data_IF_228300929124
#
_entry.id   IF_228300929124
#
_cell.length_a   1.000
_cell.length_b   1.000
_cell.length_c   1.000
_cell.angle_alpha   90.00
_cell.angle_beta   90.00
_cell.angle_gamma   90.00
#
_symmetry.space_group_name_H-M   'P 1'
#
loop_
_entity.id
_entity.type
_entity.pdbx_description
1 polymer ?
#
# COMPACT_ATOMS: atom_id res chain seq x y z
N UNK A 1 -4.34 -15.54 -53.62
CA UNK A 1 -4.06 -14.29 -53.14
C UNK A 1 -5.02 -13.75 -51.82
N UNK A 2 -5.97 -14.79 -50.78
CA UNK A 2 -7.10 -14.33 -49.70
C UNK A 2 -6.06 -14.78 -48.43
N UNK A 3 -4.88 -15.78 -48.31
CA UNK A 3 -4.25 -16.04 -47.19
C UNK A 3 -3.42 -14.65 -46.64
N UNK A 4 -3.17 -13.86 -47.12
CA UNK A 4 -2.14 -12.96 -46.74
C UNK A 4 -2.60 -11.56 -45.61
N UNK A 5 -4.56 -11.70 -45.74
CA UNK A 5 -5.08 -10.52 -45.06
C UNK A 5 -5.38 -11.41 -43.77
N UNK A 6 -5.15 -12.90 -43.53
CA UNK A 6 -6.19 -13.06 -42.41
C UNK A 6 -4.83 -12.77 -41.16
N UNK A 7 -3.44 -12.48 -41.65
CA UNK A 7 -2.42 -12.74 -40.53
C UNK A 7 -1.92 -11.43 -40.11
N UNK A 8 -2.33 -10.66 -41.01
CA UNK A 8 -2.32 -8.84 -40.52
C UNK A 8 -3.37 -8.42 -39.25
N UNK A 9 -4.47 -9.03 -39.25
CA UNK A 9 -5.70 -8.49 -38.27
C UNK A 9 -5.06 -9.12 -37.00
N UNK A 10 -4.01 -10.04 -36.85
CA UNK A 10 -3.94 -10.61 -35.75
C UNK A 10 -2.58 -10.00 -34.72
N UNK A 11 -1.95 -9.33 -35.52
CA UNK A 11 -0.74 -8.47 -34.69
C UNK A 11 -1.20 -7.05 -34.78
N UNK A 12 -2.49 -6.40 -34.91
CA UNK A 12 -3.20 -4.95 -34.45
C UNK A 12 -3.82 -5.37 -33.13
N UNK A 13 -3.73 -6.63 -32.74
CA UNK A 13 -4.74 -6.65 -31.30
C UNK A 13 -3.50 -7.23 -29.78
N UNK A 14 -2.40 -7.24 -30.45
CA UNK A 14 -1.24 -6.86 -29.25
C UNK A 14 -0.58 -5.39 -29.06
N UNK A 15 -1.07 -4.53 -30.01
CA UNK A 15 -0.42 -3.24 -29.41
C UNK A 15 -1.01 -2.62 -28.71
N UNK A 16 -2.23 -2.92 -28.11
CA UNK A 16 -3.77 -2.36 -27.07
C UNK A 16 -2.73 -2.38 -25.64
N UNK A 17 -2.28 -3.18 -24.95
CA UNK A 17 -1.43 -3.29 -23.60
C UNK A 17 -0.30 -2.37 -23.48
N UNK A 18 0.31 -1.52 -24.55
CA UNK A 18 1.45 -1.08 -23.73
C UNK A 18 1.43 0.43 -23.05
N UNK A 19 0.18 0.96 -23.25
CA UNK A 19 -0.15 1.73 -22.34
C UNK A 19 0.46 1.20 -20.77
N UNK A 20 0.79 1.90 -19.98
CA UNK A 20 1.04 2.40 -18.12
C UNK A 20 -0.60 2.44 -17.76
N UNK A 21 -1.04 1.67 -16.94
CA UNK A 21 -2.36 1.72 -16.32
C UNK A 21 -2.39 2.26 -14.58
N UNK A 22 -3.33 3.93 -14.90
CA UNK A 22 -3.38 4.07 -13.31
C UNK A 22 -4.89 3.11 -12.98
N UNK A 23 -5.20 2.84 -11.95
CA UNK A 23 -6.45 2.62 -11.06
C UNK A 23 -6.53 3.20 -10.13
N UNK A 24 -7.55 3.81 -9.93
CA UNK A 24 -8.07 5.06 -8.43
C UNK A 24 -9.07 4.59 -7.50
N UNK A 25 -8.08 4.06 -6.36
CA UNK A 25 -9.04 3.13 -5.46
C UNK A 25 -9.37 4.57 -4.44
N UNK A 26 -10.29 4.68 -4.16
CA UNK A 26 -10.93 5.13 -2.58
C UNK A 26 -10.53 3.91 -1.70
N UNK A 27 -9.92 4.19 -0.55
CA UNK A 27 -9.91 3.34 0.60
C UNK A 27 -9.76 3.64 1.73
N UNK A 28 -11.39 3.52 2.35
CA UNK A 28 -12.03 3.29 3.75
C UNK A 28 -11.71 2.51 4.97
N UNK A 29 -11.24 3.01 5.87
CA UNK A 29 -10.75 2.39 6.52
C UNK A 29 -11.53 2.82 7.98
N UNK A 30 -11.16 1.56 9.14
CA UNK A 30 -11.53 1.76 10.41
C UNK A 30 -10.17 2.01 11.46
N UNK A 31 -9.43 2.60 12.12
CA UNK A 31 -7.81 2.40 12.69
C UNK A 31 -8.52 1.53 14.43
N UNK A 32 -9.36 2.13 14.46
CA UNK A 32 -9.72 1.83 16.24
C UNK A 32 -10.97 0.93 15.92
N UNK A 33 -10.64 -0.23 16.21
CA UNK A 33 -11.95 -1.29 16.21
C UNK A 33 -13.48 -1.08 17.15
N UNK A 34 -13.13 0.28 18.56
CA UNK A 34 -13.43 0.25 19.16
C UNK A 34 -14.27 1.55 18.73
N UNK A 35 -14.11 2.03 17.63
CA UNK A 35 -14.87 3.33 17.42
C UNK A 35 -15.15 3.94 15.71
N UNK A 36 -16.53 2.72 15.64
CA UNK A 36 -16.60 2.29 14.24
C UNK A 36 -17.11 3.78 13.78
N UNK A 37 -17.42 4.70 13.87
CA UNK A 37 -17.95 6.07 13.37
C UNK A 37 -16.52 6.68 12.87
N UNK A 38 -15.42 6.49 13.28
CA UNK A 38 -14.40 7.41 13.26
C UNK A 38 -13.79 6.45 12.00
N UNK A 39 -13.95 6.55 10.46
CA UNK A 39 -13.74 5.68 9.13
C UNK A 39 -12.88 6.98 9.08
N UNK A 40 -11.86 6.33 8.37
CA UNK A 40 -10.89 6.92 7.15
C UNK A 40 -10.90 6.88 5.55
N UNK A 41 -10.74 8.02 5.13
CA UNK A 41 -10.48 7.67 3.78
C UNK A 41 -9.38 7.73 3.56
N UNK A 42 -8.44 7.46 2.11
CA UNK A 42 -7.39 7.90 1.02
C UNK A 42 -7.78 7.05 0.14
N UNK A 43 -7.57 8.13 -0.49
CA UNK A 43 -7.05 7.96 -2.46
C UNK A 43 -5.80 7.05 -2.79
N UNK A 44 -6.08 5.65 -3.16
CA UNK A 44 -4.63 5.14 -3.43
C UNK A 44 -4.71 4.50 -5.24
N UNK A 45 -3.77 4.54 -5.31
CA UNK A 45 -3.14 4.36 -6.92
C UNK A 45 -2.16 3.34 -7.26
N UNK A 46 -3.14 1.81 -7.88
CA UNK A 46 -2.32 0.92 -9.00
C UNK A 46 -1.96 0.99 -10.18
N UNK A 47 -0.68 1.67 -9.81
CA UNK A 47 0.18 1.82 -11.42
C UNK A 47 0.65 0.35 -12.17
N UNK A 48 -0.02 0.06 -13.13
CA UNK A 48 0.46 -1.00 -13.97
C UNK A 48 1.26 -0.36 -14.91
N UNK A 49 2.69 -1.41 -15.05
CA UNK A 49 3.70 -1.15 -15.71
C UNK A 49 4.03 -2.48 -16.34
N UNK A 50 4.62 -2.37 -16.87
CA UNK A 50 4.94 -3.66 -17.97
C UNK A 50 5.95 -4.95 -17.40
N UNK A 51 6.51 -4.33 -16.30
CA UNK A 51 7.75 -5.40 -15.39
C UNK A 51 7.26 -5.52 -13.94
N UNK A 52 5.99 -4.56 -13.80
CA UNK A 52 5.69 -4.75 -12.31
C UNK A 52 3.71 -3.84 -12.09
N UNK A 53 3.40 -3.94 -11.24
CA UNK A 53 2.83 -3.02 -10.48
C UNK A 53 3.02 -2.35 -9.37
N UNK A 54 2.57 -0.95 -9.01
CA UNK A 54 2.81 -0.39 -7.86
C UNK A 54 1.44 0.41 -6.80
N UNK A 55 1.28 -0.37 -5.81
CA UNK A 55 0.20 0.05 -5.20
C UNK A 55 0.36 1.10 -3.85
N UNK A 56 0.32 2.46 -4.18
CA UNK A 56 0.83 3.50 -3.13
C UNK A 56 -0.50 4.64 -3.12
N UNK A 57 -0.52 5.31 -1.38
CA UNK A 57 -1.16 6.76 -1.64
C UNK A 57 -0.84 7.62 -2.79
N UNK A 58 -1.94 8.36 -3.14
CA UNK A 58 -1.89 9.38 -4.01
C UNK A 58 -1.40 10.68 -3.43
N UNK A 59 -1.47 10.95 -2.02
CA UNK A 59 -1.24 11.88 -1.20
C UNK A 59 0.06 11.92 -0.45
N UNK A 60 0.77 10.42 -0.52
CA UNK A 60 2.11 10.50 -0.24
C UNK A 60 3.30 10.64 -1.61
N UNK A 61 2.69 9.96 -2.20
CA UNK A 61 3.15 10.47 -3.61
C UNK A 61 3.52 11.66 -4.13
N UNK A 62 2.31 12.48 -3.71
CA UNK A 62 2.81 13.95 -4.47
C UNK A 62 3.80 14.59 -3.29
N UNK A 63 3.57 14.41 -1.81
CA UNK A 63 4.22 14.75 -0.91
C UNK A 63 6.02 14.97 -1.22
N UNK A 64 6.01 13.20 -1.30
CA UNK A 64 7.16 12.99 -1.71
C UNK A 64 7.97 13.08 -2.91
N UNK A 65 6.80 13.63 -4.26
CA UNK A 65 7.49 14.05 -5.40
C UNK A 65 8.21 15.80 -5.23
N UNK A 66 7.40 16.08 -4.63
CA UNK A 66 7.10 17.62 -4.10
C UNK A 66 8.83 18.02 -3.24
N UNK A 67 8.69 17.19 -2.51
CA UNK A 67 10.42 16.70 -1.09
C UNK A 67 11.31 16.91 -2.18
N UNK A 68 11.04 15.94 -3.40
CA UNK A 68 12.11 15.39 -4.21
C UNK A 68 12.76 16.22 -5.06
N UNK A 69 11.65 17.09 -5.61
CA UNK A 69 11.57 18.48 -6.62
C UNK A 69 12.58 20.01 -5.82
N UNK A 70 12.32 20.03 -4.43
CA UNK A 70 12.41 20.99 -4.03
C UNK A 70 14.22 20.71 -3.48
N UNK A 71 13.98 19.75 -3.04
CA UNK A 71 15.38 18.94 -2.76
C UNK A 71 16.37 19.05 -3.92
N UNK A 72 16.09 18.73 -5.02
CA UNK A 72 16.86 19.26 -6.42
C UNK A 72 17.30 20.60 -6.64
N UNK A 73 16.45 21.49 -5.90
CA UNK A 73 16.80 22.76 -5.90
C UNK A 73 17.61 23.57 -4.70
N UNK A 74 17.74 22.46 -4.07
CA UNK A 74 18.81 23.06 -2.56
C UNK A 74 17.78 23.30 -1.44
N UNK A 75 16.43 22.85 -1.54
CA UNK A 75 15.60 23.46 -0.76
C UNK A 75 14.90 22.80 0.32
N UNK A 76 14.88 22.54 1.46
CA UNK A 76 14.60 21.75 1.96
C UNK A 76 12.45 21.94 2.49
N UNK A 77 11.95 20.72 1.60
CA UNK A 77 10.67 20.64 2.03
C UNK A 77 10.43 19.65 2.77
N UNK A 78 9.20 20.57 3.40
CA UNK A 78 9.00 19.38 4.79
C UNK A 78 7.58 18.45 3.98
N UNK A 79 7.84 17.34 4.99
CA UNK A 79 6.09 16.65 4.47
C UNK A 79 4.87 17.32 4.33
N UNK A 80 3.86 17.00 3.72
CA UNK A 80 2.51 17.58 4.09
C UNK A 80 2.35 17.39 5.50
N UNK A 81 1.47 18.26 5.78
CA UNK A 81 1.23 18.40 7.33
C UNK A 81 -0.10 17.74 7.94
N UNK A 82 -0.27 16.04 6.93
CA UNK A 82 -1.15 14.95 7.37
C UNK A 82 -0.98 13.48 7.23
N UNK A 83 -1.59 12.67 8.50
CA UNK A 83 -1.69 11.48 8.16
C UNK A 83 -1.77 10.57 6.98
N UNK A 84 -0.84 10.30 6.43
CA UNK A 84 -1.34 9.88 4.91
C UNK A 84 -0.42 8.20 4.90
N UNK A 85 -0.87 7.35 4.41
CA UNK A 85 -0.19 5.90 3.99
C UNK A 85 0.83 5.34 3.37
N UNK A 86 1.82 5.43 4.35
CA UNK A 86 2.81 5.61 4.27
C UNK A 86 3.54 4.10 3.39
N UNK A 87 3.04 3.30 3.48
CA UNK A 87 3.03 1.64 2.94
C UNK A 87 2.92 1.83 1.58
N UNK A 88 3.71 1.00 0.89
CA UNK A 88 3.55 0.84 -0.34
C UNK A 88 3.89 -0.82 -1.09
N UNK A 89 2.92 -1.20 -2.03
CA UNK A 89 3.21 -2.56 -2.92
C UNK A 89 4.17 -2.70 -4.24
N UNK A 90 4.90 -3.45 -4.14
CA UNK A 90 5.43 -3.47 -5.37
C UNK A 90 5.07 -5.10 -6.01
N UNK A 91 4.45 -5.59 -6.87
CA UNK A 91 3.89 -6.72 -7.32
C UNK A 91 4.73 -6.91 -8.95
N UNK A 92 5.00 -8.71 -8.80
CA UNK A 92 5.50 -8.39 -10.09
C UNK A 92 4.19 -9.92 -11.13
N UNK A 93 4.42 -9.47 -12.40
CA UNK A 93 3.38 -10.63 -13.11
C UNK A 93 4.12 -11.99 -12.99
N UNK A 94 2.84 -12.74 -12.52
CA UNK A 94 3.53 -14.14 -12.65
C UNK A 94 4.35 -14.80 -11.72
N UNK A 95 4.61 -13.89 -11.11
CA UNK A 95 4.86 -14.34 -9.37
C UNK A 95 4.12 -13.81 -7.95
N UNK A 96 4.39 -14.83 -7.34
CA UNK A 96 3.89 -14.53 -5.83
C UNK A 96 4.73 -13.38 -5.23
N UNK A 97 5.65 -13.45 -5.42
CA UNK A 97 6.59 -12.29 -4.30
C UNK A 97 6.16 -11.31 -4.76
N UNK A 98 6.23 -10.18 -3.59
CA UNK A 98 6.13 -8.85 -3.93
C UNK A 98 7.13 -8.57 -2.55
N UNK A 99 7.58 -7.59 -3.12
CA UNK A 99 7.73 -5.92 -1.87
C UNK A 99 7.08 -5.71 -1.57
N UNK A 100 6.70 -5.67 0.12
CA UNK A 100 6.11 -4.82 0.99
C UNK A 100 6.66 -3.48 1.78
N UNK A 101 6.20 -2.73 1.44
CA UNK A 101 7.36 -1.37 1.72
C UNK A 101 7.06 -0.31 2.59
N UNK A 102 7.48 -0.55 4.00
CA UNK A 102 6.94 -0.12 5.15
C UNK A 102 7.25 0.60 5.97
N UNK A 103 7.24 1.59 7.12
CA UNK A 103 8.14 2.51 7.91
C UNK A 103 7.76 1.94 9.58
N UNK A 104 8.59 1.79 10.20
CA UNK A 104 8.64 1.62 11.68
C UNK A 104 9.43 2.90 12.30
N UNK A 105 9.07 3.69 13.23
CA UNK A 105 9.96 4.32 13.10
C UNK A 105 10.48 5.33 12.31
N UNK A 106 11.56 5.47 12.44
CA UNK A 106 12.41 6.57 10.86
C UNK A 106 13.00 5.69 10.00
N UNK A 107 12.73 4.42 10.50
CA UNK A 107 13.41 3.47 9.35
C UNK A 107 12.53 3.05 8.38
N UNK A 108 13.14 2.36 7.00
CA UNK A 108 12.44 2.32 5.59
C UNK A 108 12.64 0.61 6.13
N UNK A 109 11.54 -0.47 5.83
CA UNK A 109 11.71 -1.36 5.51
C UNK A 109 10.95 -2.03 4.02
N UNK A 110 12.10 -2.93 3.32
CA UNK A 110 11.58 -3.19 2.34
C UNK A 110 11.48 -5.02 2.72
N UNK A 111 10.38 -5.55 3.08
CA UNK A 111 9.52 -6.73 3.07
C UNK A 111 9.14 -7.67 2.17
N UNK A 112 10.38 -8.59 1.71
CA UNK A 112 9.94 -9.70 0.46
C UNK A 112 9.02 -10.66 1.07
N UNK A 113 7.86 -10.60 0.11
CA UNK A 113 7.04 -11.38 0.81
C UNK A 113 6.24 -12.39 -0.57
N UNK A 114 6.24 -13.65 -0.12
CA UNK A 114 5.97 -14.76 -0.65
C UNK A 114 3.92 -14.97 -0.58
N UNK A 115 3.18 -14.36 -1.61
CA UNK A 115 1.79 -14.29 -1.22
C UNK A 115 0.99 -15.54 -2.47
N UNK A 116 0.37 -16.43 -1.96
CA UNK A 116 -0.68 -17.58 -2.29
C UNK A 116 -1.81 -17.53 -1.74
N UNK A 117 -2.41 -16.53 -2.68
CA UNK A 117 -4.12 -16.01 -2.17
C UNK A 117 -4.84 -16.92 -2.78
N UNK A 118 -5.48 -18.10 -1.81
CA UNK A 118 -6.12 -19.14 -2.36
C UNK A 118 -7.56 -18.95 -2.98
N UNK A 119 -8.09 -17.93 -3.80
CA UNK A 119 -9.66 -17.64 -3.94
C UNK A 119 -10.42 -18.48 -4.36
N UNK A 120 -11.68 -18.47 -3.80
CA UNK A 120 -13.02 -19.32 -4.23
C UNK A 120 -13.75 -18.48 -4.34
N UNK A 121 -13.82 -18.43 -5.84
CA UNK A 121 -15.19 -18.05 -7.09
C UNK A 121 -16.17 -18.60 -6.63
N UNK A 122 -17.20 -17.43 -6.37
CA UNK A 122 -18.64 -17.97 -6.59
C UNK A 122 -19.00 -17.85 -7.72
N UNK A 123 -20.75 -18.27 -7.74
CA UNK A 123 -21.69 -17.87 -8.71
C UNK A 123 -22.40 -16.73 -8.35
N UNK A 124 -22.05 -15.65 -8.07
CA UNK A 124 -22.75 -14.25 -7.69
C UNK A 124 -22.16 -12.93 -8.63
N UNK A 125 -22.74 -12.66 -9.25
CA UNK A 125 -22.29 -11.41 -10.05
C UNK A 125 -23.21 -9.70 -9.79
N UNK A 126 -22.37 -8.89 -10.28
CA UNK A 126 -22.83 -7.82 -9.50
C UNK A 126 -22.36 -6.74 -10.66
N UNK A 127 -22.42 -5.34 -10.94
CA UNK A 127 -22.28 -4.44 -12.10
C UNK A 127 -21.24 -3.48 -10.60
N UNK A 128 -20.12 -2.66 -11.29
CA UNK A 128 -19.78 -1.75 -10.83
C UNK A 128 -18.74 -1.19 -11.62
N UNK A 129 -19.35 0.30 -11.92
CA UNK A 129 -18.69 1.44 -12.65
C UNK A 129 -18.99 0.94 -14.20
N UNK A 130 -20.07 0.09 -14.48
CA UNK A 130 -20.45 -0.63 -15.61
C UNK A 130 -19.65 -1.51 -16.28
N UNK A 131 -19.36 -2.26 -15.19
CA UNK A 131 -18.17 -3.24 -15.81
C UNK A 131 -19.31 -4.35 -14.97
N UNK A 132 -19.35 -6.00 -15.46
CA UNK A 132 -20.17 -6.88 -14.97
C UNK A 132 -18.56 -7.59 -14.20
N UNK A 133 -18.97 -7.64 -13.13
CA UNK A 133 -18.40 -8.18 -11.67
C UNK A 133 -18.31 -9.80 -11.03
N UNK A 134 -17.80 -10.60 -10.84
CA UNK A 134 -17.85 -11.84 -10.30
C UNK A 134 -16.88 -11.81 -8.75
N UNK A 135 -17.70 -12.32 -8.04
CA UNK A 135 -17.83 -12.50 -6.73
C UNK A 135 -16.37 -13.98 -5.99
N UNK A 136 -15.44 -13.19 -5.28
CA UNK A 136 -14.46 -14.43 -4.92
C UNK A 136 -14.13 -14.43 -3.58
N UNK A 137 -13.78 -15.17 -2.44
CA UNK A 137 -13.21 -14.70 -1.06
C UNK A 137 -12.35 -15.51 -1.31
N UNK A 138 -11.62 -15.28 0.00
CA UNK A 138 -10.24 -15.58 0.90
C UNK A 138 -10.09 -15.15 1.78
N UNK A 139 -8.91 -16.42 2.49
CA UNK A 139 -8.40 -15.73 4.29
C UNK A 139 -7.32 -15.14 3.89
N UNK A 140 -6.78 -14.20 4.03
CA UNK A 140 -5.47 -13.15 4.44
C UNK A 140 -5.32 -12.37 5.10
N UNK A 141 -4.55 -12.20 6.03
CA UNK A 141 -3.53 -11.44 6.97
C UNK A 141 -4.75 -11.62 8.40
N UNK A 142 -5.37 -12.51 8.76
CA UNK A 142 -6.15 -12.84 9.43
C UNK A 142 -8.02 -12.38 9.69
N UNK A 143 -7.93 -11.91 8.59
CA UNK A 143 -9.58 -11.76 8.19
C UNK A 143 -9.83 -12.43 6.79
N UNK A 144 -11.37 -12.73 6.27
CA UNK A 144 -11.78 -13.02 5.59
C UNK A 144 -12.01 -12.15 4.55
N UNK A 145 -11.70 -11.80 3.35
CA UNK A 145 -11.77 -11.25 2.32
C UNK A 145 -13.24 -11.81 1.57
N UNK A 146 -13.54 -10.58 1.06
CA UNK A 146 -14.94 -10.53 -0.32
C UNK A 146 -13.92 -9.49 -1.28
N UNK A 147 -13.51 -10.44 -2.82
CA UNK A 147 -13.40 -9.61 -3.87
C UNK A 147 -14.65 -9.54 -4.74
N UNK A 148 -14.90 -8.55 -5.55
CA UNK A 148 -15.40 -8.27 -6.70
C UNK A 148 -14.58 -7.78 -7.83
N UNK A 149 -14.03 -9.34 -8.40
CA UNK A 149 -13.38 -8.58 -9.83
C UNK A 149 -13.85 -8.47 -11.66
N UNK A 150 -13.63 -8.22 -12.13
CA UNK A 150 -14.41 -8.19 -13.80
C UNK A 150 -13.18 -8.94 -14.51
N UNK A 151 -13.47 -9.46 -15.98
CA UNK A 151 -12.54 -9.98 -16.69
C UNK A 151 -12.73 -9.36 -18.46
N UNK A 152 -13.57 -8.15 -18.10
CA UNK A 152 -13.46 -7.53 -18.73
C UNK A 152 -12.20 -6.17 -19.31
N UNK A 153 -11.61 -6.34 -18.12
CA UNK A 153 -10.10 -6.08 -17.57
C UNK A 153 -9.18 -7.08 -17.54
N UNK A 154 -8.48 -7.53 -18.09
CA UNK A 154 -7.89 -9.04 -18.13
C UNK A 154 -6.65 -8.83 -17.00
N UNK A 155 -6.19 -7.92 -16.90
CA UNK A 155 -5.06 -7.95 -15.86
C UNK A 155 -5.51 -8.17 -14.55
N UNK A 156 -4.53 -9.30 -14.19
CA UNK A 156 -4.47 -10.17 -12.47
C UNK A 156 -4.62 -9.92 -11.51
N UNK A 157 -4.93 -8.30 -11.03
CA UNK A 157 -4.09 -7.27 -10.24
C UNK A 157 -5.47 -6.74 -9.44
N UNK A 158 -5.16 -5.98 -8.48
CA UNK A 158 -5.89 -5.51 -7.64
C UNK A 158 -5.15 -4.68 -6.48
N UNK A 159 -6.09 -3.82 -5.20
CA UNK A 159 -5.39 -3.05 -4.45
C UNK A 159 -4.48 -3.76 -3.67
N UNK A 160 -3.50 -3.35 -2.95
CA UNK A 160 -2.70 -3.73 -2.15
C UNK A 160 -2.12 -4.84 -2.21
N UNK A 161 -2.26 -6.09 -1.76
CA UNK A 161 -1.74 -7.53 -1.85
C UNK A 161 -2.40 -8.24 -2.79
N UNK A 162 -3.48 -7.59 -2.76
CA UNK A 162 -4.62 -8.49 -4.06
C UNK A 162 -4.32 -8.74 -5.19
N UNK A 163 -4.33 -9.63 -5.70
CA UNK A 163 -4.26 -10.39 -7.07
C UNK A 163 -4.38 -11.92 -7.51
N UNK A 164 -4.27 -12.34 -8.59
CA UNK A 164 -4.38 -13.41 -9.76
C UNK A 164 -5.96 -14.21 -9.18
N UNK A 165 -6.77 -13.11 -9.54
CA UNK A 165 -7.81 -13.87 -9.98
C UNK A 165 -8.04 -12.79 -11.17
N UNK A 166 -9.32 -13.94 -11.93
CA UNK A 166 -8.82 -13.94 -13.74
C UNK A 166 -9.56 -12.71 -14.26
N UNK A 167 -8.75 -11.53 -13.74
CA UNK A 167 -9.39 -9.84 -14.27
C UNK A 167 -8.84 -8.78 -12.91
N UNK A 168 -9.23 -8.13 -13.58
CA UNK A 168 -8.97 -6.51 -12.16
C UNK A 168 -9.61 -7.02 -11.17
N UNK A 169 -9.58 -6.61 -9.99
CA UNK A 169 -9.97 -6.55 -8.56
C UNK A 169 -10.78 -5.07 -9.09
N UNK A 170 -11.99 -4.66 -8.77
CA UNK A 170 -12.82 -3.31 -8.53
C UNK A 170 -12.86 -3.13 -7.28
N UNK A 171 -13.19 -4.03 -6.49
CA UNK A 171 -13.64 -3.72 -4.75
C UNK A 171 -12.96 -4.66 -4.16
N UNK A 172 -12.53 -4.82 -3.27
CA UNK A 172 -12.39 -5.85 -1.77
C UNK A 172 -12.21 -5.32 -0.77
N UNK A 173 -13.39 -5.94 0.26
CA UNK A 173 -13.42 -5.55 1.29
C UNK A 173 -13.43 -6.90 2.87
N UNK A 174 -13.12 -6.78 4.07
CA UNK A 174 -12.95 -7.52 4.87
C UNK A 174 -14.76 -8.03 5.09
N UNK A 175 -15.00 -9.01 5.68
CA UNK A 175 -16.22 -9.34 6.05
C UNK A 175 -16.89 -8.53 6.66
N UNK A 176 -16.38 -7.96 7.64
CA UNK A 176 -16.28 -7.23 8.70
C UNK A 176 -16.70 -5.61 8.44
N UNK A 177 -15.85 -5.43 6.82
CA UNK A 177 -16.02 -3.95 6.23
C UNK A 177 -15.36 -2.95 7.13
N UNK A 178 -14.46 -3.09 8.32
CA UNK A 178 -13.62 -2.61 8.11
C UNK A 178 -12.26 -1.69 7.18
N UNK A 179 -12.38 -2.45 6.39
CA UNK A 179 -11.08 -2.52 5.25
C UNK A 179 -12.15 -2.26 3.90
N UNK A 180 -12.05 -1.24 3.22
CA UNK A 180 -12.96 -1.87 2.26
C UNK A 180 -12.41 -0.41 0.79
N UNK A 181 -11.64 -1.27 -0.14
CA UNK A 181 -11.06 -0.37 -1.53
C UNK A 181 -12.13 -0.57 -2.62
N UNK A 182 -12.16 0.51 -3.41
CA UNK A 182 -13.45 0.46 -4.50
C UNK A 182 -12.81 1.22 -5.64
N UNK A 183 -12.45 0.49 -6.76
CA UNK A 183 -12.49 1.67 -7.88
C UNK A 183 -13.49 2.72 -7.83
N UNK A 184 -12.40 3.71 -8.27
CA UNK A 184 -13.33 5.04 -8.58
C UNK A 184 -12.97 5.86 -9.95
N UNK A 185 -11.85 5.06 -10.34
CA UNK A 185 -11.42 5.79 -11.91
C UNK A 185 -10.68 4.94 -12.51
N UNK A 186 -10.12 4.96 -13.83
CA UNK A 186 -8.92 4.51 -14.62
C UNK A 186 -8.33 5.67 -15.87
N UNK A 187 -7.70 5.88 -15.49
CA UNK A 187 -6.85 6.86 -16.10
C UNK A 187 -5.17 5.93 -17.03
N UNK A 188 -5.15 6.69 -18.16
CA UNK A 188 -4.15 5.77 -18.82
C UNK A 188 -3.09 6.60 -18.53
N UNK A 189 -1.59 6.24 -18.28
CA UNK A 189 -0.49 7.22 -18.45
C UNK A 189 0.79 6.69 -19.77
N UNK A 190 0.75 7.73 -19.78
CA UNK A 190 2.03 7.16 -21.63
C UNK A 190 3.66 7.96 -20.67
N UNK A 191 3.50 8.14 -19.37
CA UNK A 191 5.06 8.37 -18.85
C UNK A 191 5.67 7.29 -18.18
N UNK A 192 6.99 7.08 -18.38
CA UNK A 192 7.69 6.12 -17.01
C UNK A 192 7.39 6.75 -15.95
N UNK A 193 7.43 5.70 -15.18
CA UNK A 193 7.00 6.12 -13.87
C UNK A 193 8.41 5.23 -13.10
N UNK A 194 8.77 6.38 -11.92
CA UNK A 194 9.45 5.79 -10.71
C UNK A 194 9.01 6.51 -9.44
N UNK A 195 8.99 5.46 -8.30
CA UNK A 195 8.57 6.20 -7.05
C UNK A 195 9.57 7.30 -6.97
N UNK A 196 9.24 8.41 -5.98
CA UNK A 196 10.28 9.62 -5.44
C UNK A 196 11.01 8.51 -4.72
N UNK A 197 12.33 9.04 -4.94
CA UNK A 197 13.63 8.29 -4.02
C UNK A 197 13.99 8.79 -3.47
N UNK A 198 13.64 9.26 -1.73
CA UNK A 198 14.04 10.63 -0.77
C UNK A 198 15.80 10.47 -0.58
N UNK A 199 16.03 8.92 -0.51
CA UNK A 199 17.07 9.13 0.36
C UNK A 199 17.81 9.46 1.26
N UNK A 200 16.54 9.68 2.45
CA UNK A 200 17.28 9.99 3.87
C UNK A 200 16.53 9.14 4.59
N UNK A 201 16.12 8.02 4.49
CA UNK A 201 15.79 6.57 5.18
C UNK A 201 16.91 5.75 5.23
N UNK A 202 16.92 4.95 6.62
CA UNK A 202 18.35 4.02 6.47
C UNK A 202 16.99 3.25 5.90
N UNK A 203 17.50 1.47 5.06
CA UNK A 203 16.49 1.08 4.08
C UNK A 203 17.46 -0.45 5.27
N UNK A 204 16.00 -0.78 5.27
CA UNK A 204 16.80 -2.67 5.56
C UNK A 204 15.67 -3.39 4.73
N UNK A 205 16.17 -4.37 4.11
CA UNK A 205 15.94 -5.44 3.30
C UNK A 205 15.18 -6.75 4.84
N UNK A 206 13.87 -7.07 4.28
CA UNK A 206 13.73 -8.38 5.68
C UNK A 206 12.70 -9.27 4.80
N UNK A 207 12.93 -10.58 5.36
CA UNK A 207 12.06 -11.40 4.91
C UNK A 207 10.81 -11.28 5.61
N UNK A 208 9.50 -11.64 5.42
CA UNK A 208 8.26 -11.69 6.06
C UNK A 208 8.29 -12.03 7.60
N UNK A 209 8.86 -13.51 8.10
CA UNK A 209 9.35 -13.55 9.02
C UNK A 209 10.17 -12.39 9.93
N UNK A 210 11.15 -12.07 8.92
CA UNK A 210 11.91 -10.95 10.27
C UNK A 210 11.01 -9.62 10.86
N UNK A 211 10.22 -9.55 9.89
CA UNK A 211 9.37 -8.32 9.16
C UNK A 211 7.75 -8.60 10.93
N UNK A 212 7.52 -9.69 11.11
CA UNK A 212 6.82 -10.44 11.83
C UNK A 212 7.45 -9.98 13.56
N UNK A 213 8.67 -10.28 13.23
CA UNK A 213 9.60 -9.94 14.88
C UNK A 213 9.32 -9.04 14.84
N UNK A 214 10.27 -7.86 13.88
CA UNK A 214 10.28 -6.67 13.95
C UNK A 214 9.10 -5.60 14.29
N UNK A 215 8.11 -6.27 13.76
CA UNK A 215 6.67 -5.33 13.96
C UNK A 215 5.98 -5.78 15.13
N UNK A 216 6.04 -6.82 15.84
CA UNK A 216 5.54 -6.54 17.48
C UNK A 216 6.76 -6.20 18.10
N UNK A 217 7.55 -6.24 18.17
CA UNK A 217 8.50 -5.64 18.64
C UNK A 217 8.37 -4.17 19.00
N UNK A 218 8.22 -3.47 17.69
CA UNK A 218 8.00 -2.17 17.57
C UNK A 218 6.51 -1.54 18.58
N UNK A 219 5.66 -2.40 18.31
CA UNK A 219 4.75 -2.85 18.87
C UNK A 219 4.64 -2.37 20.54
N UNK A 220 5.54 -2.99 20.99
CA UNK A 220 5.61 -3.47 22.12
C UNK A 220 6.86 -2.27 22.76
N UNK A 221 7.73 -1.45 21.98
CA UNK A 221 8.60 -0.56 22.58
C UNK A 221 8.97 0.14 20.86
N UNK A 222 7.79 1.02 20.82
CA UNK A 222 8.54 2.06 19.54
C UNK A 222 9.29 2.73 19.15
N UNK A 223 10.03 3.42 20.50
CA UNK A 223 11.09 4.03 20.13
C UNK A 223 12.46 3.54 20.85
N UNK A 224 12.44 2.34 20.74
CA UNK A 224 13.58 1.23 20.83
C UNK A 224 14.83 1.36 20.08
N UNK A 225 14.12 2.12 18.83
CA UNK A 225 15.51 1.91 17.50
C UNK A 225 15.96 3.51 17.38
N UNK A 226 15.68 4.53 18.77
CA UNK A 226 15.98 5.86 18.86
C UNK A 226 17.26 5.76 19.67
N UNK A 227 17.20 4.96 20.59
CA UNK A 227 18.60 4.92 21.69
C UNK A 227 19.80 4.84 20.35
N UNK A 228 20.58 6.09 20.93
CA UNK A 228 21.59 6.41 20.54
C UNK A 228 21.20 7.69 19.11
N UNK A 229 20.20 8.38 18.75
CA UNK A 229 19.58 8.95 17.38
C UNK A 229 19.05 9.84 18.01
N UNK A 230 19.07 9.76 19.48
CA UNK A 230 18.29 11.51 19.85
C UNK A 230 19.31 11.88 20.50
N UNK A 231 20.09 13.06 20.84
CA UNK A 231 21.40 13.81 21.05
C UNK A 231 20.67 14.33 22.92
N UNK A 232 20.44 14.74 23.49
CA UNK A 232 20.34 15.76 24.24
C UNK A 232 20.21 16.97 24.07
N UNK A 233 19.25 17.28 24.46
CA UNK A 233 18.96 19.11 23.47
C UNK A 233 17.93 19.87 24.75
N UNK A 234 17.61 21.30 24.54
CA UNK A 234 16.98 22.03 25.08
C UNK A 234 15.55 22.35 24.14
N UNK A 235 14.62 22.46 24.54
CA UNK A 235 13.26 22.63 24.34
C UNK A 235 13.42 23.79 23.66
N UNK A 236 11.78 23.93 23.13
CA UNK A 236 11.85 25.55 23.21
C UNK A 236 11.56 26.76 23.53
N UNK A 237 11.27 26.12 25.30
CA UNK A 237 11.84 27.44 26.42
C UNK A 237 12.74 27.28 27.07
N UNK A 238 13.70 27.10 26.27
CA UNK A 238 14.98 26.39 27.12
C UNK A 238 15.17 25.78 27.73
N UNK A 239 14.43 24.64 28.48
CA UNK A 239 14.82 23.36 29.38
C UNK A 239 15.53 23.10 28.72
N UNK A 240 16.95 22.08 29.71
CA UNK A 240 17.59 21.30 29.46
C UNK A 240 16.26 19.93 29.56
N UNK A 241 16.94 19.09 28.02
CA UNK A 241 15.94 17.04 28.45
C UNK A 241 17.39 16.32 28.14
N UNK A 242 17.11 15.26 28.78
CA UNK A 242 17.89 14.05 28.20
C UNK A 242 17.37 13.56 26.64
N UNK A 243 18.06 12.72 26.55
CA UNK A 243 17.90 11.75 25.30
C UNK A 243 16.57 10.69 26.17
N UNK A 244 17.07 10.40 27.44
CA UNK A 244 15.96 9.27 27.79
C UNK A 244 14.95 9.88 27.94
N UNK A 245 14.71 11.03 28.19
CA UNK A 245 13.24 11.52 28.96
C UNK A 245 12.56 11.68 27.86
N UNK A 246 13.21 12.20 26.68
CA UNK A 246 12.81 12.30 25.11
C UNK A 246 11.67 10.99 24.65
N UNK A 247 12.87 9.89 24.34
CA UNK A 247 12.59 8.75 23.88
C UNK A 247 12.05 8.23 25.15
N UNK A 248 11.31 8.68 26.11
CA UNK A 248 10.70 7.54 26.93
C UNK A 248 9.45 8.31 26.64
N UNK A 249 8.89 9.79 26.46
CA UNK A 249 8.05 10.40 25.86
C UNK A 249 7.78 10.18 24.45
N UNK A 250 8.25 9.82 23.53
CA UNK A 250 8.03 9.17 21.99
C UNK A 250 7.49 7.99 22.29
N UNK A 251 7.86 7.50 23.28
CA UNK A 251 7.69 5.59 23.51
C UNK A 251 6.16 5.56 23.96
N UNK A 252 5.72 6.65 25.08
CA UNK A 252 4.45 6.52 25.62
C UNK A 252 3.49 7.26 24.38
N UNK A 253 3.97 8.37 23.89
CA UNK A 253 2.88 9.13 23.17
C UNK A 253 2.34 7.84 21.88
N UNK A 254 3.45 7.14 21.28
CA UNK A 254 3.39 6.14 20.26
C UNK A 254 2.54 5.04 21.24
N UNK A 255 3.17 4.41 22.42
CA UNK A 255 2.09 3.11 22.65
C UNK A 255 0.36 4.05 22.39
N UNK A 256 0.39 4.83 23.48
CA UNK A 256 -1.14 5.68 23.36
C UNK A 256 -2.03 5.33 21.99
N UNK A 257 -1.16 6.05 21.02
CA UNK A 257 -1.57 6.10 19.35
C UNK A 257 -1.97 4.65 19.23
N UNK A 258 -0.90 3.32 19.46
CA UNK A 258 -0.89 2.36 18.94
C UNK A 258 -2.36 1.58 19.80
N UNK A 259 -3.21 2.39 20.72
CA UNK A 259 -4.68 1.52 21.50
C UNK A 259 -5.40 1.99 20.39
N UNK A 260 -4.97 3.05 19.57
CA UNK A 260 -6.07 3.73 18.46
C UNK A 260 -6.01 2.81 17.06
N UNK A 261 -5.30 2.70 17.02
CA UNK A 261 -4.57 1.79 15.48
C UNK A 261 -4.68 0.33 16.57
N UNK A 262 -5.99 -0.36 16.63
CA UNK A 262 -5.51 -1.73 16.59
C UNK A 262 -5.94 -2.26 15.56
N UNK A 263 -6.76 -1.96 14.44
CA UNK A 263 -7.58 -2.82 13.97
C UNK A 263 -6.71 -2.45 11.89
N UNK A 264 -5.67 -3.05 12.07
CA UNK A 264 -4.83 -3.02 10.61
C UNK A 264 -5.34 -3.90 9.91
N UNK A 265 -4.69 -4.30 8.80
CA UNK A 265 -5.11 -4.90 7.27
C UNK A 265 -4.32 -5.96 7.30
N UNK A 266 -3.72 -6.48 8.15
CA UNK A 266 -3.03 -7.49 8.41
C UNK A 266 -2.90 -8.52 10.12
N UNK A 267 -4.80 -8.39 10.59
CA UNK A 267 -4.87 -8.17 11.87
C UNK A 267 -3.51 -9.04 12.82
N UNK A 268 -3.51 -10.22 12.12
CA UNK A 268 -2.59 -11.48 12.64
C UNK A 268 -1.33 -10.97 12.83
N UNK A 269 -0.73 -9.63 12.56
CA UNK A 269 0.50 -9.19 12.85
C UNK A 269 0.37 -8.52 14.31
N UNK A 270 -0.99 -8.44 15.02
CA UNK A 270 -1.48 -7.93 16.93
C UNK A 270 -1.14 -9.01 17.57
N UNK A 271 -1.41 -10.53 16.97
CA UNK A 271 -1.38 -11.51 17.91
C UNK A 271 -0.08 -12.17 17.97
#
# INVERSE_FOLDING_TARGET
>A
MKRIKFLLFLTLANMAFAQNKLFLYDYKFIPDSTSRDNSKNELMILNIQKDRSEFYSSERYASDSTQLAESKKGIMAMPFNKEMISDRVIKYPNSNLINYITFLSWDKYIVKQDIDLNWHLENSFDTILGYKVQKATTDFGGRKWIAWFTKEIPIQDGPYKFKNLPGLILKVEDSTKNHTFELKGIKSNTTEFDYPNLHNYKEYNLSYNQYVKKYKNYRKNPAADLVDKIPDQRDANGNFRTSTQIIKELNDQWLERFKKDNNIIEINLLK
#
